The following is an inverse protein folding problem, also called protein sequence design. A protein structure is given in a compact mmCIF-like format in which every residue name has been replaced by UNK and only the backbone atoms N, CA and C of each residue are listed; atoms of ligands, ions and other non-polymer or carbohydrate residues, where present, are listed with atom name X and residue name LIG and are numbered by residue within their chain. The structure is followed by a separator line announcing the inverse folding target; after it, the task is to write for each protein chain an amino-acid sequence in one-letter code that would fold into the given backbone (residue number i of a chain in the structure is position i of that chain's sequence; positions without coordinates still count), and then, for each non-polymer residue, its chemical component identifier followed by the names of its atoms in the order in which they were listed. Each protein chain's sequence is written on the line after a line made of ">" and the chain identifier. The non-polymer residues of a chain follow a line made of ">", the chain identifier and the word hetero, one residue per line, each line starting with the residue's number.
data_IF_148860962179
#
_entry.id   IF_148860962179
#
_cell.length_a   1.000
_cell.length_b   1.000
_cell.length_c   1.000
_cell.angle_alpha   90.00
_cell.angle_beta   90.00
_cell.angle_gamma   90.00
#
_symmetry.space_group_name_H-M   'P 1'
#
loop_
_entity.id
_entity.type
_entity.pdbx_description
1 polymer ?
#
# COMPACT_ATOMS: atom_id res chain seq x y z
N UNK A 1 1.62 -18.68 9.86
CA UNK A 1 3.32 -18.99 10.86
C UNK A 1 2.63 -17.93 11.77
N UNK A 2 2.31 -18.34 12.87
CA UNK A 2 2.09 -17.17 13.69
C UNK A 2 3.05 -16.42 14.57
N UNK A 3 3.97 -15.90 14.55
CA UNK A 3 5.05 -15.11 15.06
C UNK A 3 4.93 -14.20 16.15
N UNK A 4 3.90 -14.85 16.93
CA UNK A 4 3.32 -13.80 18.39
C UNK A 4 4.78 -13.94 19.48
N UNK A 5 5.25 -13.19 20.05
CA UNK A 5 6.31 -13.96 21.27
C UNK A 5 5.75 -13.15 22.60
N UNK A 6 4.99 -12.26 22.22
CA UNK A 6 4.42 -11.69 23.79
C UNK A 6 2.66 -11.23 23.26
N UNK A 7 2.05 -11.40 24.09
CA UNK A 7 0.36 -10.29 23.91
C UNK A 7 0.27 -10.19 25.69
N UNK A 8 0.88 -9.22 25.54
CA UNK A 8 0.52 -8.51 26.94
C UNK A 8 -0.82 -8.06 27.15
N UNK A 9 -1.81 -7.92 25.84
CA UNK A 9 -3.45 -7.38 26.20
C UNK A 9 -4.26 -8.68 26.10
N UNK A 10 -3.67 -9.99 26.18
CA UNK A 10 -4.03 -11.06 25.66
C UNK A 10 -5.51 -10.70 24.00
N UNK A 11 -4.77 -9.85 23.20
CA UNK A 11 -5.73 -9.62 22.03
C UNK A 11 -5.89 -11.23 21.51
N UNK A 12 -7.19 -11.36 20.50
CA UNK A 12 -7.79 -12.57 19.93
C UNK A 12 -7.04 -12.45 18.59
N UNK A 13 -6.43 -12.49 17.36
CA UNK A 13 -6.32 -11.81 16.21
C UNK A 13 -7.12 -13.33 15.31
N UNK A 14 -7.45 -12.74 14.50
CA UNK A 14 -8.37 -13.88 13.41
C UNK A 14 -8.06 -12.66 12.45
N UNK A 15 -7.91 -13.89 11.40
CA UNK A 15 -7.73 -13.91 10.12
C UNK A 15 -9.12 -14.05 9.07
N UNK A 16 -9.60 -12.78 8.14
CA UNK A 16 -10.69 -12.81 7.94
C UNK A 16 -10.91 -12.08 6.61
N UNK A 17 -11.53 -13.04 5.74
CA UNK A 17 -11.41 -12.80 4.42
C UNK A 17 -12.13 -11.10 3.80
N UNK A 18 -11.27 -10.03 3.14
CA UNK A 18 -11.81 -9.10 2.97
C UNK A 18 -13.03 -8.62 2.21
N UNK A 19 -13.62 -9.93 1.49
CA UNK A 19 -14.99 -9.77 0.98
C UNK A 19 -16.29 -10.06 1.94
N UNK A 20 -15.95 -10.68 3.63
CA UNK A 20 -16.60 -11.12 4.58
C UNK A 20 -16.95 -10.08 5.65
N UNK A 21 -15.69 -9.33 5.69
CA UNK A 21 -15.36 -8.13 6.50
C UNK A 21 -16.77 -7.45 7.27
N UNK A 22 -17.48 -7.05 6.19
CA UNK A 22 -18.73 -5.85 6.29
C UNK A 22 -19.31 -6.75 7.14
N UNK A 23 -19.73 -8.14 7.01
CA UNK A 23 -21.00 -7.95 7.75
C UNK A 23 -20.03 -8.82 8.81
N UNK A 24 -18.95 -9.25 9.37
CA UNK A 24 -18.05 -9.57 10.50
C UNK A 24 -18.09 -8.98 11.72
N UNK A 25 -18.31 -7.50 11.57
CA UNK A 25 -17.45 -6.53 12.32
C UNK A 25 -18.55 -5.92 13.29
N UNK A 26 -18.24 -5.94 14.46
CA UNK A 26 -19.25 -6.16 15.92
C UNK A 26 -18.31 -4.81 16.49
N UNK A 27 -18.54 -4.28 17.01
CA UNK A 27 -18.36 -2.90 18.58
C UNK A 27 -17.51 -3.49 19.07
N UNK A 28 -16.39 -3.04 19.20
CA UNK A 28 -15.21 -3.21 19.99
C UNK A 28 -14.19 -3.83 19.20
N UNK A 29 -14.23 -4.44 17.92
CA UNK A 29 -13.40 -5.19 17.32
C UNK A 29 -12.62 -3.71 16.38
N UNK A 30 -10.87 -4.01 16.36
CA UNK A 30 -9.93 -3.43 15.50
C UNK A 30 -9.71 -4.52 14.28
N UNK A 31 -9.22 -3.51 13.55
CA UNK A 31 -9.31 -3.86 12.02
C UNK A 31 -7.89 -3.79 11.52
N UNK A 32 -7.33 -4.48 11.25
CA UNK A 32 -6.25 -4.08 10.23
C UNK A 32 -6.34 -4.02 8.70
N UNK A 33 -6.21 -2.61 8.13
CA UNK A 33 -6.94 -3.03 6.58
C UNK A 33 -5.90 -2.33 5.41
N UNK A 34 -5.45 -2.85 4.80
CA UNK A 34 -4.41 -1.86 3.76
C UNK A 34 -5.25 -0.39 2.67
N UNK A 35 -4.88 0.40 2.34
CA UNK A 35 -4.89 1.59 1.72
C UNK A 35 -6.61 1.44 0.44
N UNK A 36 -6.87 0.12 0.25
CA UNK A 36 -7.82 -0.51 -0.88
C UNK A 36 -9.00 -0.90 -0.41
N UNK A 37 -8.74 -1.21 1.09
CA UNK A 37 -9.72 -2.38 1.66
C UNK A 37 -10.46 -1.05 2.02
N UNK A 38 -9.74 -0.07 3.09
CA UNK A 38 -10.31 0.98 3.85
C UNK A 38 -11.07 1.67 2.80
N UNK A 39 -10.54 2.33 1.71
CA UNK A 39 -11.39 2.84 0.54
C UNK A 39 -12.76 2.26 0.36
N UNK A 40 -12.47 1.08 -0.11
CA UNK A 40 -13.74 0.10 -0.73
C UNK A 40 -14.82 0.11 0.31
N UNK A 41 -14.65 0.11 1.91
CA UNK A 41 -15.52 0.49 2.79
C UNK A 41 -15.68 1.73 3.20
N UNK A 42 -15.73 3.00 2.27
CA UNK A 42 -15.73 4.42 2.41
C UNK A 42 -15.12 5.20 3.71
N UNK A 43 -13.77 3.84 3.93
CA UNK A 43 -13.03 4.96 5.11
C UNK A 43 -11.75 5.69 4.72
N UNK A 44 -11.44 6.81 4.93
CA UNK A 44 -10.65 7.77 4.81
C UNK A 44 -9.36 7.75 6.24
N UNK A 45 -8.02 7.37 5.59
CA UNK A 45 -7.12 6.33 6.17
C UNK A 45 -6.33 7.49 7.32
N UNK A 46 -6.25 8.69 6.92
CA UNK A 46 -6.38 9.11 7.61
C UNK A 46 -6.90 9.91 8.62
N UNK A 47 -8.36 9.94 8.49
CA UNK A 47 -9.16 10.36 9.24
C UNK A 47 -10.12 9.80 10.46
N UNK A 48 -10.22 8.24 10.04
CA UNK A 48 -11.26 6.82 10.39
C UNK A 48 -9.69 6.46 11.07
N UNK A 49 -8.74 6.26 10.80
CA UNK A 49 -7.80 5.14 11.24
C UNK A 49 -7.35 5.45 13.17
N UNK A 50 -7.18 4.55 13.29
CA UNK A 50 -6.67 4.93 15.11
C UNK A 50 -5.03 5.10 15.30
N UNK A 51 -4.48 4.28 14.23
CA UNK A 51 -3.20 3.83 14.19
C UNK A 51 -2.27 3.61 12.75
N UNK A 52 -1.69 4.91 12.14
CA UNK A 52 -1.54 4.56 10.85
C UNK A 52 0.51 3.94 10.64
N UNK A 53 0.39 2.99 9.74
CA UNK A 53 2.50 2.88 9.37
C UNK A 53 2.55 4.08 8.58
N UNK A 54 4.10 4.56 8.90
CA UNK A 54 4.70 5.59 8.35
C UNK A 54 5.22 5.60 6.70
N UNK A 55 4.81 6.45 6.64
CA UNK A 55 4.84 6.62 4.51
C UNK A 55 6.11 7.17 5.20
N UNK A 56 7.01 5.96 4.94
CA UNK A 56 8.52 6.48 5.04
C UNK A 56 9.73 5.89 3.99
N UNK A 57 11.12 6.04 3.27
CA UNK A 57 11.55 5.37 2.78
C UNK A 57 11.40 3.56 3.12
N UNK A 58 11.35 3.41 4.86
CA UNK A 58 11.50 2.11 4.59
C UNK A 58 10.11 0.93 4.56
N UNK A 59 9.00 1.79 4.72
CA UNK A 59 7.45 1.60 4.13
C UNK A 59 7.95 1.39 1.91
N UNK A 60 8.63 2.27 1.52
CA UNK A 60 9.06 2.01 0.23
C UNK A 60 9.18 0.76 -0.23
N UNK A 61 10.33 0.69 0.72
CA UNK A 61 10.91 -0.70 0.42
C UNK A 61 10.56 -2.17 0.15
N UNK A 62 9.45 -1.98 1.06
CA UNK A 62 8.76 -3.28 1.86
C UNK A 62 7.41 -3.53 1.27
N UNK A 63 6.75 -2.38 1.23
CA UNK A 63 5.31 -2.40 0.64
C UNK A 63 4.67 -1.57 -0.50
N UNK A 64 5.81 -1.54 -0.99
CA UNK A 64 5.53 -0.61 -2.60
C UNK A 64 4.69 -1.62 -3.75
N UNK A 65 3.85 -1.19 -4.39
CA UNK A 65 3.13 -1.48 -5.16
C UNK A 65 4.07 -1.51 -6.19
N UNK A 66 3.86 -3.03 -6.61
CA UNK A 66 5.01 -3.30 -8.21
C UNK A 66 3.68 -3.63 -9.21
N UNK A 67 4.26 -3.10 -10.45
CA UNK A 67 3.84 -4.13 -11.65
C UNK A 67 4.94 -5.53 -12.10
N UNK A 68 4.15 -6.31 -11.90
CA UNK A 68 4.85 -7.63 -12.07
C UNK A 68 4.31 -8.61 -13.84
N UNK A 69 5.91 -8.58 -14.29
CA UNK A 69 5.81 -9.26 -15.64
C UNK A 69 6.25 -10.37 -15.77
N UNK A 70 6.13 -11.20 -16.90
CA UNK A 70 6.73 -12.39 -17.11
C UNK A 70 8.24 -11.81 -18.23
N UNK A 71 9.11 -12.65 -17.48
CA UNK A 71 10.41 -12.00 -17.29
C UNK A 71 11.00 -12.25 -18.99
N UNK A 72 10.46 -13.11 -19.93
CA UNK A 72 10.28 -12.35 -20.93
C UNK A 72 10.13 -11.86 -22.07
N UNK A 73 9.25 -11.06 -21.35
CA UNK A 73 8.83 -9.69 -21.69
C UNK A 73 9.19 -8.62 -20.98
N UNK A 74 10.10 -8.64 -20.31
CA UNK A 74 10.42 -7.51 -19.45
C UNK A 74 11.42 -6.44 -20.56
N UNK A 75 12.20 -7.04 -21.84
CA UNK A 75 13.20 -6.24 -22.62
C UNK A 75 12.25 -5.75 -23.37
N UNK A 76 10.43 -5.81 -24.20
CA UNK A 76 10.10 -5.23 -24.90
C UNK A 76 10.04 -4.22 -24.59
N UNK A 77 9.66 -2.97 -26.10
CA UNK A 77 9.69 -2.05 -26.02
C UNK A 77 8.55 -1.08 -24.99
N UNK A 78 7.36 -1.80 -25.05
CA UNK A 78 6.13 -1.63 -24.47
C UNK A 78 6.59 -1.25 -23.36
N UNK A 79 7.39 -2.23 -22.33
CA UNK A 79 7.48 -2.48 -21.16
C UNK A 79 8.26 -1.35 -20.50
N UNK A 80 9.15 -0.85 -21.75
CA UNK A 80 10.33 0.28 -21.14
C UNK A 80 9.53 1.07 -21.09
N UNK A 81 8.47 1.84 -22.46
CA UNK A 81 7.52 3.06 -21.85
C UNK A 81 6.97 3.35 -20.90
N UNK A 82 6.16 1.88 -20.56
CA UNK A 82 5.59 1.68 -19.28
C UNK A 82 6.32 1.96 -17.94
N UNK A 83 7.52 1.63 -17.55
CA UNK A 83 8.24 1.86 -17.01
C UNK A 83 8.32 3.23 -16.41
N UNK A 84 9.04 4.36 -17.91
CA UNK A 84 9.20 5.39 -17.67
C UNK A 84 8.03 5.84 -17.38
N UNK A 85 6.99 6.03 -18.07
CA UNK A 85 5.54 6.95 -17.65
C UNK A 85 5.70 6.42 -16.12
N UNK A 86 5.56 5.11 -15.34
CA UNK A 86 5.15 5.02 -14.50
C UNK A 86 6.13 5.78 -12.93
N UNK A 87 7.50 5.70 -12.99
CA UNK A 87 8.42 6.49 -12.29
C UNK A 87 8.55 7.74 -13.02
N UNK A 88 7.78 8.37 -13.87
CA UNK A 88 7.97 9.68 -14.43
C UNK A 88 7.34 10.71 -13.33
N UNK A 89 8.22 11.87 -13.06
CA UNK A 89 7.68 13.47 -12.16
C UNK A 89 6.24 13.49 -12.44
N UNK A 90 5.10 13.54 -13.56
CA UNK A 90 4.04 13.35 -13.66
C UNK A 90 3.07 12.69 -13.01
N UNK A 91 3.69 10.99 -13.31
CA UNK A 91 3.02 10.26 -12.51
C UNK A 91 3.21 10.68 -10.90
N UNK A 92 4.35 10.41 -10.18
CA UNK A 92 4.77 11.30 -9.08
C UNK A 92 3.51 12.47 -8.41
N UNK A 93 3.64 13.38 -9.07
CA UNK A 93 2.50 14.45 -8.93
C UNK A 93 1.20 14.25 -9.35
N UNK A 94 1.04 13.44 -10.01
CA UNK A 94 -0.20 13.03 -10.01
C UNK A 94 -0.79 12.36 -8.53
N UNK A 95 0.10 11.09 -8.26
CA UNK A 95 -0.13 10.34 -7.10
C UNK A 95 -0.37 11.55 -5.82
N UNK A 96 0.43 12.50 -5.75
CA UNK A 96 0.85 13.74 -4.67
C UNK A 96 -0.55 14.38 -4.50
N UNK A 97 -0.76 14.91 -6.08
CA UNK A 97 -2.22 15.56 -5.50
C UNK A 97 -3.45 15.40 -5.68
N UNK A 98 -3.68 13.74 -5.88
CA UNK A 98 -4.95 13.09 -6.19
C UNK A 98 -5.18 12.02 -5.22
N UNK A 99 -4.14 11.34 -4.62
CA UNK A 99 -3.81 10.40 -3.37
C UNK A 99 -3.01 10.21 -2.33
N UNK A 100 -2.68 11.56 -2.30
CA UNK A 100 -1.46 11.81 -1.00
C UNK A 100 -1.85 11.41 0.53
N UNK A 101 -3.10 11.31 0.28
CA UNK A 101 -3.53 10.93 1.77
C UNK A 101 -3.27 9.43 2.24
N UNK A 102 -3.40 8.28 0.93
CA UNK A 102 -3.05 6.95 1.06
C UNK A 102 -1.43 6.19 0.27
N UNK A 103 -1.66 7.08 -0.37
CA UNK A 103 -0.12 6.60 -1.23
C UNK A 103 0.62 7.56 -1.55
N UNK A 104 2.21 7.48 -1.80
CA UNK A 104 3.02 8.05 -1.77
C UNK A 104 3.82 7.42 -3.17
N UNK A 105 4.80 8.44 -4.29
CA UNK A 105 5.84 7.83 -4.77
C UNK A 105 6.68 6.59 -4.74
N UNK A 106 6.59 5.29 -4.44
CA UNK A 106 7.77 4.30 -4.08
C UNK A 106 9.05 4.56 -4.69
N UNK A 107 9.19 5.96 -5.24
CA UNK A 107 10.63 6.08 -5.90
C UNK A 107 11.09 7.04 -6.06
N UNK A 108 13.09 7.85 -5.66
CA UNK A 108 13.26 8.69 -5.59
C UNK A 108 13.54 9.40 -6.69
N UNK A 109 12.69 10.48 -7.21
CA UNK A 109 12.92 11.12 -8.33
C UNK A 109 14.10 11.56 -9.01
N UNK A 110 15.62 12.10 -7.82
CA UNK A 110 16.57 12.00 -8.07
C UNK A 110 17.06 10.50 -8.47
N UNK A 111 16.72 9.48 -8.18
CA UNK A 111 17.90 8.44 -8.32
C UNK A 111 17.26 7.66 -9.83
N UNK A 112 16.37 8.34 -9.97
CA UNK A 112 15.30 7.33 -11.49
C UNK A 112 16.38 8.43 -12.34
N UNK A 113 16.33 9.79 -12.10
CA UNK A 113 16.79 10.29 -13.52
C UNK A 113 18.27 10.71 -13.64
N UNK A 114 18.93 9.87 -12.48
CA UNK A 114 20.95 10.30 -12.83
C UNK A 114 21.28 9.07 -13.47
N UNK A 115 21.22 9.18 -14.49
CA UNK A 115 21.77 8.53 -15.59
C UNK A 115 22.63 7.46 -15.47
#
# INVERSE_FOLDING_TARGET
>A
MNAVVENPRNIVVQEIDPNELSGKLKDGYVVALNAQQAQSMGKDSVKDAYVREKQDADAADTQAVVVSVLEDTLSGTGMTALSEVLVSDVMGEYIEQKYSKDYFPAFEWEKVNAG
#
